data_IF_366024496927
#
_entry.id   IF_366024496927
#
_cell.length_a   1.000
_cell.length_b   1.000
_cell.length_c   1.000
_cell.angle_alpha   90.00
_cell.angle_beta   90.00
_cell.angle_gamma   90.00
#
_symmetry.space_group_name_H-M   'P 1'
#
loop_
_entity.id
_entity.type
_entity.pdbx_description
1 polymer ?
#
# COMPACT_ATOMS: atom_id res chain seq x y z
N UNK A 1 -6.01 6.66 -13.55
CA UNK A 1 -5.31 7.46 -12.96
C UNK A 1 -4.27 6.93 -12.68
N UNK A 2 -2.69 7.60 -12.41
CA UNK A 2 -1.76 7.49 -12.16
C UNK A 2 -1.18 8.34 -10.89
N UNK A 3 -1.04 7.47 -9.61
CA UNK A 3 0.02 8.12 -8.14
C UNK A 3 1.36 7.81 -8.55
N UNK A 4 1.88 8.39 -7.63
CA UNK A 4 3.72 8.20 -7.09
C UNK A 4 3.53 8.35 -6.09
N UNK A 5 4.62 7.34 -5.25
CA UNK A 5 4.74 7.66 -3.90
C UNK A 5 6.63 7.07 -3.99
N UNK A 6 7.40 8.13 -3.41
CA UNK A 6 8.92 7.77 -3.35
C UNK A 6 9.11 6.17 -2.37
N UNK A 7 10.10 5.20 -3.08
CA UNK A 7 10.51 4.23 -2.62
C UNK A 7 11.57 4.55 -1.41
N UNK A 8 10.80 4.21 0.17
CA UNK A 8 11.21 4.63 1.00
C UNK A 8 11.87 4.00 2.43
N UNK A 9 13.10 4.33 2.47
CA UNK A 9 13.98 3.22 3.68
C UNK A 9 13.08 3.08 4.66
N UNK A 10 13.50 2.08 5.09
CA UNK A 10 12.88 1.33 6.16
C UNK A 10 13.65 2.34 7.53
N UNK A 11 14.64 2.74 7.18
CA UNK A 11 15.57 3.49 8.13
C UNK A 11 14.75 5.18 8.05
N UNK A 12 14.30 5.93 7.54
CA UNK A 12 14.36 7.26 7.40
C UNK A 12 12.67 7.37 7.70
N UNK A 13 12.88 8.18 8.95
CA UNK A 13 11.67 8.51 9.63
C UNK A 13 11.05 9.76 9.05
N UNK A 14 10.59 10.10 8.34
CA UNK A 14 10.13 10.79 7.26
C UNK A 14 8.48 10.79 6.80
N UNK A 15 8.05 11.91 6.54
CA UNK A 15 6.63 11.59 5.85
C UNK A 15 6.43 11.20 4.13
N UNK A 16 5.54 10.41 3.94
CA UNK A 16 5.99 9.84 2.39
C UNK A 16 4.66 10.15 1.93
N UNK A 17 4.65 11.11 0.64
CA UNK A 17 3.49 11.48 -0.12
C UNK A 17 3.13 10.45 -0.84
N UNK A 18 2.08 10.30 -1.65
CA UNK A 18 1.24 9.48 -2.44
C UNK A 18 1.10 11.09 -3.46
N UNK A 19 1.41 11.13 -4.46
CA UNK A 19 1.61 12.33 -5.40
C UNK A 19 0.46 11.84 -6.77
N UNK A 20 -0.36 12.83 -7.00
CA UNK A 20 -1.02 11.95 -8.88
C UNK A 20 0.22 12.43 -9.65
N UNK A 21 -0.13 12.34 -10.86
CA UNK A 21 0.31 13.06 -12.19
C UNK A 21 0.89 14.26 -12.15
N UNK A 22 -0.03 15.33 -11.46
CA UNK A 22 0.53 16.15 -11.83
C UNK A 22 1.22 17.28 -10.49
N UNK A 23 1.80 16.22 -9.46
CA UNK A 23 2.69 16.42 -8.35
C UNK A 23 1.70 16.66 -7.13
N UNK A 24 0.24 16.57 -7.06
CA UNK A 24 -0.53 16.74 -6.07
C UNK A 24 -0.19 16.17 -4.87
N UNK A 25 -0.07 16.49 -4.03
CA UNK A 25 -0.38 15.32 -2.88
C UNK A 25 -1.57 15.10 -2.24
N UNK A 26 -1.98 13.22 -2.55
CA UNK A 26 -3.45 13.03 -2.42
C UNK A 26 -3.97 12.41 -0.95
N UNK A 27 -2.38 12.01 -0.29
CA UNK A 27 -2.14 10.84 0.73
C UNK A 27 -0.62 11.36 1.34
N UNK A 28 -0.64 11.60 2.56
CA UNK A 28 0.38 11.50 3.76
C UNK A 28 0.91 10.38 4.33
N UNK A 29 1.19 9.63 4.34
CA UNK A 29 1.67 8.50 5.44
C UNK A 29 2.72 8.55 6.42
N UNK A 30 2.44 9.03 7.85
CA UNK A 30 3.83 9.60 9.08
C UNK A 30 3.48 7.78 9.57
N UNK A 31 4.64 7.45 9.72
CA UNK A 31 5.65 6.23 10.22
C UNK A 31 6.04 7.29 11.91
N UNK A 32 5.58 6.20 13.03
CA UNK A 32 6.92 6.17 13.83
C UNK A 32 7.99 5.36 13.95
N UNK A 33 8.80 5.62 14.58
CA UNK A 33 10.41 5.10 14.81
C UNK A 33 10.34 3.54 15.07
N UNK A 34 9.14 2.69 15.51
CA UNK A 34 9.11 1.69 16.00
C UNK A 34 7.96 0.72 15.58
N UNK A 35 7.59 1.25 13.95
CA UNK A 35 6.26 0.60 13.71
C UNK A 35 6.49 -0.16 12.45
N UNK A 36 6.95 -1.45 12.58
CA UNK A 36 6.58 -2.69 11.64
C UNK A 36 5.35 -2.54 11.26
N UNK A 37 5.10 -1.40 10.20
CA UNK A 37 3.37 -0.86 10.14
C UNK A 37 2.29 -0.62 10.64
N UNK A 38 2.85 -1.42 11.94
CA UNK A 38 1.09 -1.24 13.20
C UNK A 38 1.73 0.39 13.27
N UNK A 39 0.09 1.08 13.31
CA UNK A 39 0.50 2.22 13.81
C UNK A 39 0.62 3.50 12.91
N UNK A 40 0.70 3.16 11.64
CA UNK A 40 0.78 3.84 10.34
C UNK A 40 -0.21 4.56 10.52
N UNK A 41 -0.01 6.39 10.05
CA UNK A 41 -1.47 7.06 9.70
C UNK A 41 -0.91 7.73 8.87
N UNK A 42 -2.30 7.81 8.29
CA UNK A 42 -2.87 8.52 6.49
C UNK A 42 -3.72 9.52 6.72
N UNK A 43 -2.99 10.53 6.36
CA UNK A 43 -3.76 11.85 6.44
C UNK A 43 -3.89 11.69 4.78
N UNK A 44 -5.02 12.58 4.54
CA UNK A 44 -5.90 13.19 3.43
C UNK A 44 -4.97 14.23 2.86
N UNK A 45 -5.08 14.89 1.61
CA UNK A 45 -5.15 16.27 1.02
C UNK A 45 -5.63 17.93 2.34
N UNK A 46 -6.30 16.98 2.96
CA UNK A 46 -6.59 18.05 3.72
C UNK A 46 -5.90 18.24 4.68
N UNK A 47 -4.94 17.42 5.33
CA UNK A 47 -4.32 16.92 6.60
C UNK A 47 -4.96 16.63 7.68
N UNK A 48 -6.52 15.97 6.92
CA UNK A 48 -7.06 15.25 8.22
C UNK A 48 -6.64 13.65 8.27
N UNK A 49 -6.80 12.71 9.45
CA UNK A 49 -6.53 12.10 9.69
C UNK A 49 -7.52 11.05 8.57
N UNK A 50 -7.25 10.16 7.98
CA UNK A 50 -8.24 9.45 6.87
C UNK A 50 -8.30 7.73 7.72
N UNK A 51 -6.92 7.26 8.02
CA UNK A 51 -6.95 6.07 8.19
C UNK A 51 -5.74 5.67 9.16
N UNK A 52 -5.93 4.58 9.93
CA UNK A 52 -4.57 3.88 10.66
C UNK A 52 -4.43 2.94 10.29
N UNK A 53 -2.71 2.42 10.25
CA UNK A 53 -2.49 0.89 10.05
C UNK A 53 -2.30 -0.03 10.67
N UNK A 54 -3.26 -1.51 10.96
CA UNK A 54 -2.95 -2.00 12.03
C UNK A 54 -2.72 -3.19 11.71
N UNK A 55 -1.39 -3.67 11.78
CA UNK A 55 -0.86 -4.87 11.88
C UNK A 55 -0.68 -6.15 12.61
N UNK A 56 -1.33 -7.08 12.06
CA UNK A 56 -1.33 -8.61 13.16
C UNK A 56 -0.38 -9.65 12.19
N UNK A 57 0.66 -9.82 13.41
CA UNK A 57 1.55 -11.20 12.67
C UNK A 57 0.81 -12.45 13.00
N UNK A 58 0.17 -13.50 12.26
CA UNK A 58 0.07 -14.59 12.10
C UNK A 58 0.90 -15.51 11.52
N UNK A 59 0.77 -16.51 12.54
CA UNK A 59 2.14 -17.74 12.36
C UNK A 59 2.58 -18.38 10.60
N UNK A 60 1.58 -17.82 9.25
CA UNK A 60 1.78 -18.54 8.44
C UNK A 60 1.33 -16.67 7.30
N UNK A 61 0.62 -15.83 7.86
CA UNK A 61 0.33 -14.72 7.19
C UNK A 61 0.44 -13.65 8.01
N UNK A 62 0.44 -13.03 7.40
CA UNK A 62 0.65 -11.21 7.60
C UNK A 62 -0.26 -10.77 7.23
N UNK A 63 -1.09 -10.05 8.50
CA UNK A 63 -2.66 -9.40 8.22
C UNK A 63 -2.42 -7.85 8.07
N UNK A 64 -2.82 -6.81 7.44
CA UNK A 64 -2.91 -5.23 7.44
C UNK A 64 -4.16 -4.83 7.26
N UNK A 65 -4.18 -3.80 8.37
CA UNK A 65 -5.75 -3.84 8.22
C UNK A 65 -5.84 -2.14 8.11
N UNK A 66 -6.21 -1.02 7.31
CA UNK A 66 -6.74 0.27 7.24
C UNK A 66 -8.41 0.21 7.93
N UNK A 67 -7.91 0.94 9.23
CA UNK A 67 -8.70 1.49 10.10
C UNK A 67 -9.07 2.44 9.71
N UNK A 68 -10.66 3.22 9.53
CA UNK A 68 -11.06 4.78 9.60
C UNK A 68 -11.20 4.68 10.91
N UNK A 69 -11.72 6.31 11.52
CA UNK A 69 -11.85 7.17 12.79
C UNK A 69 -12.86 6.22 13.57
N UNK A 70 -13.43 5.30 13.46
CA UNK A 70 -14.71 4.61 13.70
C UNK A 70 -13.74 3.55 14.37
N UNK A 71 -12.71 3.53 13.70
CA UNK A 71 -11.76 2.03 14.16
C UNK A 71 -12.08 1.03 13.44
N UNK A 72 -13.33 1.16 12.61
CA UNK A 72 -13.52 0.10 11.33
C UNK A 72 -12.97 -0.34 10.72
N UNK A 73 -12.90 -1.28 9.79
CA UNK A 73 -11.96 -1.97 8.94
C UNK A 73 -12.47 -1.07 7.75
N UNK A 74 -11.83 -0.23 6.72
CA UNK A 74 -11.86 0.47 5.79
C UNK A 74 -11.19 -0.56 4.54
N UNK A 75 -10.35 -1.34 4.87
CA UNK A 75 -9.50 -2.18 3.90
C UNK A 75 -8.89 -3.68 5.06
N UNK A 76 -8.99 -4.42 4.32
CA UNK A 76 -8.55 -5.75 5.03
C UNK A 76 -7.77 -6.34 3.87
N UNK A 77 -5.96 -6.43 4.25
CA UNK A 77 -5.11 -6.52 3.62
C UNK A 77 -4.57 -8.09 3.88
N UNK A 78 -4.07 -8.70 2.93
CA UNK A 78 -4.19 -10.56 3.59
C UNK A 78 -2.60 -10.93 2.47
N UNK A 79 -1.60 -11.19 3.35
CA UNK A 79 -0.52 -11.44 2.57
C UNK A 79 -0.23 -13.34 3.25
N UNK A 80 -0.52 -13.87 2.39
CA UNK A 80 -0.45 -15.53 2.78
C UNK A 80 0.93 -16.37 2.17
N UNK A 81 1.09 -17.49 2.33
CA UNK A 81 2.22 -18.11 2.36
C UNK A 81 1.92 -18.38 0.36
N UNK A 82 3.64 -18.28 0.08
CA UNK A 82 3.45 -18.71 -1.32
C UNK A 82 2.72 -17.54 -1.90
N UNK A 83 3.32 -16.05 -1.83
CA UNK A 83 3.02 -14.98 -2.29
C UNK A 83 1.65 -14.75 -2.92
N UNK A 84 0.48 -15.38 -1.74
CA UNK A 84 -1.10 -15.39 -2.25
C UNK A 84 -1.40 -14.13 -1.53
N UNK A 85 -1.71 -12.50 -1.91
CA UNK A 85 -1.87 -11.68 -1.68
C UNK A 85 -3.37 -11.38 -2.26
N UNK A 86 -4.22 -10.56 -0.97
CA UNK A 86 -5.87 -10.45 -1.50
C UNK A 86 -6.18 -9.20 -0.34
N UNK A 87 -6.97 -8.16 -0.88
CA UNK A 87 -7.76 -7.66 -0.37
C UNK A 87 -9.23 -8.20 -0.30
N UNK A 88 -9.05 -7.11 1.12
CA UNK A 88 -11.52 -7.28 1.07
C UNK A 88 -11.33 -5.99 1.22
N UNK A 89 -12.49 -5.31 0.61
CA UNK A 89 -13.09 -3.99 0.34
C UNK A 89 -14.23 -4.23 0.37
N UNK A 90 -15.24 -3.74 1.78
CA UNK A 90 -17.09 -4.25 1.59
C UNK A 90 -16.98 -5.55 1.58
N UNK A 91 -17.60 -5.91 0.81
CA UNK A 91 -18.12 -7.48 0.82
C UNK A 91 -17.30 -7.94 -0.96
N UNK A 92 -16.50 -7.27 -1.23
CA UNK A 92 -16.05 -7.51 -2.14
C UNK A 92 -14.13 -8.24 -2.33
N UNK A 93 -13.62 -9.34 -2.71
CA UNK A 93 -12.52 -9.80 -2.74
C UNK A 93 -11.83 -9.40 -4.23
N UNK A 94 -10.30 -8.79 -3.76
CA UNK A 94 -9.33 -8.52 -4.90
C UNK A 94 -8.34 -9.84 -4.61
N UNK A 95 -7.58 -10.17 -5.73
CA UNK A 95 -6.25 -10.97 -5.99
C UNK A 95 -5.22 -9.83 -6.50
N UNK A 96 -3.89 -9.83 -5.47
CA UNK A 96 -2.83 -9.33 -5.69
C UNK A 96 -1.69 -10.46 -6.46
N UNK A 97 -1.17 -9.88 -7.33
CA UNK A 97 -0.15 -11.08 -8.10
C UNK A 97 0.78 -9.91 -8.27
N UNK A 98 1.94 -10.69 -8.13
CA UNK A 98 3.42 -9.99 -8.04
C UNK A 98 4.39 -10.70 -8.13
N UNK A 99 5.78 -9.98 -8.62
CA UNK A 99 6.88 -10.58 -8.76
C UNK A 99 7.33 -10.06 -7.42
N UNK A 100 8.56 -10.71 -6.77
CA UNK A 100 8.96 -10.64 -5.68
C UNK A 100 10.07 -9.73 -6.09
N UNK A 101 10.89 -10.31 -7.35
CA UNK A 101 12.23 -10.17 -7.37
C UNK A 101 11.95 -8.50 -8.02
N UNK A 102 10.97 -7.93 -8.62
CA UNK A 102 11.19 -7.08 -9.72
C UNK A 102 10.14 -5.95 -9.17
N UNK A 103 9.64 -6.28 -7.80
CA UNK A 103 8.89 -5.55 -7.32
C UNK A 103 7.49 -4.81 -8.06
N UNK A 104 6.72 -5.68 -8.50
CA UNK A 104 5.24 -5.59 -9.74
C UNK A 104 4.61 -6.17 -9.32
N UNK A 105 3.72 -5.34 -9.11
CA UNK A 105 2.14 -5.76 -8.43
C UNK A 105 0.89 -5.68 -9.88
N UNK A 106 -0.27 -6.27 -9.40
CA UNK A 106 -1.47 -6.61 -9.86
C UNK A 106 -2.68 -6.49 -9.56
N UNK A 107 -3.39 -5.90 -9.45
CA UNK A 107 -4.75 -6.27 -8.47
C UNK A 107 -5.62 -6.70 -9.86
N UNK A 108 -6.62 -7.76 -9.41
CA UNK A 108 -7.79 -8.55 -10.28
C UNK A 108 -8.80 -8.23 -9.53
N UNK A 109 -10.00 -7.82 -10.25
CA UNK A 109 -11.30 -7.76 -9.65
C UNK A 109 -11.77 -8.65 -10.94
N UNK A 110 -11.62 -10.22 -10.39
CA UNK A 110 -12.11 -11.39 -11.02
C UNK A 110 -10.89 -11.83 -11.73
N UNK A 111 -11.44 -11.46 -13.19
CA UNK A 111 -10.34 -11.76 -14.13
C UNK A 111 -9.23 -10.54 -14.68
N UNK A 112 -9.92 -9.61 -14.31
CA UNK A 112 -9.48 -8.39 -15.07
C UNK A 112 -8.54 -7.33 -13.62
N UNK A 113 -7.68 -7.03 -14.65
CA UNK A 113 -6.77 -6.14 -13.72
C UNK A 113 -7.06 -5.16 -13.71
N UNK A 114 -7.16 -4.62 -12.40
CA UNK A 114 -7.72 -3.19 -12.13
C UNK A 114 -6.84 -1.65 -11.52
N UNK A 115 -5.88 -2.47 -11.29
CA UNK A 115 -4.85 -1.86 -10.94
C UNK A 115 -3.46 -2.51 -11.11
N UNK A 116 -2.72 -1.82 -11.19
CA UNK A 116 -0.87 -1.78 -11.27
C UNK A 116 0.07 -1.11 -10.06
N UNK A 117 1.04 -1.73 -9.48
CA UNK A 117 1.90 -1.36 -9.31
C UNK A 117 3.36 -1.63 -9.65
N UNK A 118 4.42 -0.53 -10.28
CA UNK A 118 5.76 -0.95 -10.45
C UNK A 118 6.60 0.18 -9.91
N UNK A 119 8.02 0.09 -9.76
CA UNK A 119 9.20 0.71 -9.56
C UNK A 119 9.79 1.31 -10.83
N UNK A 120 9.92 2.66 -10.88
CA UNK A 120 10.72 2.99 -11.99
C UNK A 120 11.24 4.46 -11.41
N UNK A 121 12.06 4.61 -12.25
CA UNK A 121 12.93 5.89 -11.90
C UNK A 121 12.63 7.32 -12.54
N UNK A 122 12.12 8.46 -11.22
CA UNK A 122 12.24 9.67 -12.25
C UNK A 122 12.91 10.75 -11.65
N UNK A 123 13.80 10.77 -12.57
CA UNK A 123 15.39 11.71 -12.68
C UNK A 123 16.29 10.63 -11.81
N UNK A 124 16.40 11.29 -10.60
CA UNK A 124 17.93 9.96 -9.77
C UNK A 124 16.95 9.39 -8.44
N UNK A 125 15.95 9.45 -8.52
CA UNK A 125 15.05 8.71 -7.59
C UNK A 125 14.00 7.58 -8.04
N UNK A 126 13.77 6.76 -7.11
CA UNK A 126 13.02 5.36 -7.38
C UNK A 126 11.99 6.21 -6.66
N UNK A 127 10.70 5.83 -7.44
CA UNK A 127 9.52 5.43 -6.89
C UNK A 127 8.01 4.82 -7.25
N UNK A 128 7.67 4.15 -6.81
CA UNK A 128 6.22 3.08 -6.94
C UNK A 128 5.53 3.81 -7.85
N UNK A 129 5.09 3.33 -9.37
CA UNK A 129 4.16 4.24 -9.78
C UNK A 129 3.10 3.30 -9.22
N UNK A 130 2.13 3.71 -9.29
CA UNK A 130 0.48 3.03 -9.09
C UNK A 130 -0.64 3.59 -10.20
N UNK A 131 -0.89 2.79 -11.06
CA UNK A 131 -1.87 3.02 -11.55
C UNK A 131 -3.74 2.33 -11.58
N UNK A 132 -4.53 2.67 -11.29
CA UNK A 132 -5.55 2.67 -11.08
C UNK A 132 -7.12 2.96 -12.39
N UNK A 133 -7.74 1.74 -12.80
CA UNK A 133 -9.07 2.03 -13.62
C UNK A 133 -9.88 3.09 -13.22
N UNK A 134 -10.10 3.79 -13.54
CA UNK A 134 -11.31 4.85 -13.60
C UNK A 134 -12.58 4.01 -12.86
N UNK A 135 -13.15 4.52 -11.67
CA UNK A 135 -14.07 3.69 -10.87
C UNK A 135 -13.99 2.87 -9.79
N UNK A 136 -12.96 1.86 -10.01
CA UNK A 136 -12.29 1.43 -8.48
C UNK A 136 -12.00 2.63 -6.92
N UNK A 137 -11.82 2.00 -6.08
CA UNK A 137 -11.98 2.44 -4.45
C UNK A 137 -10.37 3.01 -4.85
N UNK A 138 -10.28 4.04 -4.15
CA UNK A 138 -8.35 4.70 -3.79
C UNK A 138 -7.87 3.69 -2.97
N UNK A 139 -8.69 3.34 -1.66
CA UNK A 139 -7.64 2.22 -1.02
C UNK A 139 -7.17 1.25 -2.03
N UNK A 140 -7.32 0.87 -2.70
CA UNK A 140 -6.45 -0.23 -3.31
C UNK A 140 -5.22 -0.09 -3.98
N UNK A 141 -5.11 1.69 -3.71
CA UNK A 141 -3.86 2.25 -4.68
C UNK A 141 -3.05 2.34 -2.90
N UNK A 142 -3.49 2.29 -1.83
CA UNK A 142 -2.77 2.20 -0.70
C UNK A 142 -2.91 0.92 -0.15
N UNK A 143 -3.53 0.01 -0.42
CA UNK A 143 -3.23 -1.61 -0.09
C UNK A 143 -2.25 -1.31 -1.13
N UNK A 144 -1.60 -1.46 -2.48
CA UNK A 144 -0.66 -2.01 -3.07
C UNK A 144 0.55 -1.26 -2.33
N UNK A 145 0.55 0.17 -1.95
CA UNK A 145 1.98 0.52 -1.56
C UNK A 145 2.32 -0.14 -0.16
N UNK A 146 1.36 -0.34 0.71
CA UNK A 146 1.51 -1.03 1.62
C UNK A 146 2.32 -3.06 1.71
N UNK A 147 1.51 -3.18 0.53
CA UNK A 147 2.36 -4.70 0.34
C UNK A 147 3.33 -4.47 -0.57
N UNK A 148 3.73 -3.66 -1.20
CA UNK A 148 5.49 -3.16 -1.51
C UNK A 148 6.12 -3.35 -0.86
N UNK A 149 5.86 -2.47 0.09
CA UNK A 149 6.84 -1.51 0.95
C UNK A 149 6.82 -2.70 2.32
N UNK A 150 5.70 -3.67 3.04
CA UNK A 150 6.44 -5.09 3.75
C UNK A 150 6.81 -5.64 3.04
N UNK A 151 6.67 -6.15 1.60
CA UNK A 151 7.66 -6.91 1.31
C UNK A 151 9.08 -6.61 0.69
N UNK A 152 9.23 -5.16 0.74
CA UNK A 152 10.84 -4.57 0.80
C UNK A 152 11.34 -4.69 1.89
N UNK A 153 10.95 -4.50 2.79
CA UNK A 153 10.77 -4.63 4.63
C UNK A 153 11.52 -6.27 5.07
N UNK A 154 10.42 -7.20 4.27
CA UNK A 154 10.54 -8.31 4.37
C UNK A 154 12.15 -9.07 3.95
N UNK A 155 12.47 -8.73 3.23
CA UNK A 155 13.95 -9.22 2.39
C UNK A 155 15.00 -9.14 2.88
N UNK A 156 14.55 -7.98 3.50
CA UNK A 156 16.08 -7.18 3.93
C UNK A 156 16.42 -7.79 5.69
N UNK A 157 15.47 -8.15 5.95
CA UNK A 157 15.17 -8.71 7.43
C UNK A 157 14.87 -9.96 7.58
N UNK A 158 14.85 -11.19 6.52
CA UNK A 158 14.41 -12.52 6.91
C UNK A 158 15.75 -13.04 5.93
#
# INVERSE_FOLDING_TARGET
MIYYIKCHSIFEDSDVHLKDSAGVIQYTFKRTRKSNFNGIKIYDETKHLRYQVKFNKLKLKHRYQLLDKAKQTALDINTGLKRLHYFDLHDQHYFVKGSFARIAYQVYDDRRVVAWLKVVKVGNERMFRIEILNGYDMKLVLGLYIIAQAVREWYWFS
#
